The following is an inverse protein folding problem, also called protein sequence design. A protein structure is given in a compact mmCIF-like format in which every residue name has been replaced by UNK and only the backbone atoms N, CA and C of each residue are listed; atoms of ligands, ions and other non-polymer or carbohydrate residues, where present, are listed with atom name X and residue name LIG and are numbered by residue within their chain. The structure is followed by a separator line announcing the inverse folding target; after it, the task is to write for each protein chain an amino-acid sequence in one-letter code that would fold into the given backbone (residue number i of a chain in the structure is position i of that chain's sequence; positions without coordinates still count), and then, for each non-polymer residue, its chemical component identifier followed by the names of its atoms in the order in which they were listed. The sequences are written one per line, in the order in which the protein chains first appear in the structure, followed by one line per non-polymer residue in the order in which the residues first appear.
data_IF_213425578108
#
_entry.id   IF_213425578108
#
_cell.length_a   1.000
_cell.length_b   1.000
_cell.length_c   1.000
_cell.angle_alpha   90.00
_cell.angle_beta   90.00
_cell.angle_gamma   90.00
#
_symmetry.space_group_name_H-M   'P 1'
#
loop_
_entity.id
_entity.type
_entity.pdbx_description
1 polymer ?
#
# COMPACT_ATOMS: atom_id res chain seq x y z
N UNK A 1 -15.51 9.90 10.10
CA UNK A 1 -14.28 10.24 8.81
C UNK A 1 -14.55 11.95 8.72
N UNK A 2 -13.85 12.87 9.43
CA UNK A 2 -14.21 14.39 9.02
C UNK A 2 -13.93 14.60 7.74
N UNK A 3 -14.33 15.62 6.84
CA UNK A 3 -13.35 16.30 5.42
C UNK A 3 -11.90 16.70 5.85
N UNK A 4 -11.40 16.95 6.54
CA UNK A 4 -10.39 17.59 6.98
C UNK A 4 -9.10 16.17 7.53
N UNK A 5 -9.78 15.08 7.99
CA UNK A 5 -8.77 13.92 8.02
C UNK A 5 -8.96 13.23 6.88
N UNK A 6 -10.19 13.24 5.92
CA UNK A 6 -10.02 12.72 4.64
C UNK A 6 -9.31 13.13 3.93
N UNK A 7 -8.88 14.59 3.63
CA UNK A 7 -7.78 14.63 2.85
C UNK A 7 -6.56 15.01 3.20
N UNK A 8 -6.39 14.65 4.63
CA UNK A 8 -4.83 14.12 5.17
C UNK A 8 -4.75 12.34 4.60
N UNK A 9 -5.70 11.50 4.45
CA UNK A 9 -5.87 9.90 3.87
C UNK A 9 -5.41 10.70 2.17
N UNK A 10 -5.93 11.49 1.73
CA UNK A 10 -5.65 10.99 -0.05
C UNK A 10 -4.62 11.49 -0.04
N UNK A 11 -4.07 12.64 0.75
CA UNK A 11 -2.19 13.74 0.89
C UNK A 11 -1.59 12.13 0.89
N UNK A 12 -1.37 11.08 2.20
CA UNK A 12 -0.96 10.21 2.57
C UNK A 12 -0.59 9.08 1.11
N UNK A 13 -2.08 8.59 0.61
CA UNK A 13 -2.03 7.61 -0.48
C UNK A 13 -1.29 8.89 -1.86
N UNK A 14 -1.30 9.66 -1.37
CA UNK A 14 -0.73 10.58 -3.05
C UNK A 14 0.51 10.96 -2.81
N UNK A 15 1.06 10.77 -1.54
CA UNK A 15 3.05 10.59 -1.47
C UNK A 15 3.31 10.63 -2.58
N UNK A 16 3.26 9.52 -3.20
CA UNK A 16 4.02 8.98 -4.03
C UNK A 16 3.27 8.35 -5.41
N UNK A 17 3.52 8.14 -6.77
CA UNK A 17 3.02 6.93 -7.51
C UNK A 17 2.63 5.72 -6.76
N UNK A 18 3.35 5.09 -6.22
CA UNK A 18 3.14 3.97 -5.56
C UNK A 18 3.44 4.28 -4.10
N UNK A 19 2.41 3.60 -3.40
CA UNK A 19 2.19 3.88 -1.61
C UNK A 19 1.79 2.60 -1.33
N UNK A 20 2.86 2.31 -0.13
CA UNK A 20 2.52 0.69 0.44
C UNK A 20 1.87 1.23 2.20
N UNK A 21 1.24 0.94 2.41
CA UNK A 21 0.50 0.98 3.94
C UNK A 21 0.50 -0.43 4.41
N UNK A 22 1.85 -0.65 6.06
CA UNK A 22 1.94 -1.59 5.68
C UNK A 22 2.73 -1.22 7.42
N UNK A 23 3.22 -3.28 7.79
CA UNK A 23 3.74 -2.98 9.35
C UNK A 23 4.98 -2.68 9.34
N UNK A 24 5.61 -2.00 10.20
CA UNK A 24 7.36 -1.25 9.44
C UNK A 24 7.35 -0.46 8.40
N UNK A 25 7.91 -0.72 7.48
CA UNK A 25 8.82 -0.36 6.31
C UNK A 25 9.78 -1.25 5.46
N UNK A 26 9.69 -0.50 4.15
CA UNK A 26 10.36 -1.40 2.89
C UNK A 26 12.04 -1.94 3.73
N UNK A 27 12.40 -1.45 4.88
CA UNK A 27 13.77 -1.88 5.02
C UNK A 27 13.82 -2.93 6.16
N UNK A 28 12.64 -2.49 7.06
CA UNK A 28 12.37 -3.59 8.56
C UNK A 28 10.82 -3.57 8.39
N UNK A 29 10.63 -4.53 7.97
CA UNK A 29 9.48 -5.10 8.09
C UNK A 29 8.49 -5.94 9.06
N UNK A 30 7.65 -5.40 9.71
CA UNK A 30 6.94 -6.08 11.24
C UNK A 30 5.95 -7.89 11.10
N UNK A 31 5.79 -7.71 9.95
CA UNK A 31 5.30 -8.18 9.69
C UNK A 31 4.96 -9.65 8.30
N UNK A 32 4.83 -11.15 8.43
CA UNK A 32 5.09 -11.63 6.88
C UNK A 32 4.69 -11.38 5.67
N UNK A 33 3.31 -10.59 6.06
CA UNK A 33 2.23 -10.00 4.46
C UNK A 33 3.09 -8.86 4.24
N UNK A 34 3.56 -7.95 5.02
CA UNK A 34 4.13 -6.44 4.58
C UNK A 34 5.72 -6.90 3.49
N UNK A 35 6.37 -7.49 4.42
CA UNK A 35 7.86 -8.39 3.54
C UNK A 35 7.52 -8.67 2.38
N UNK A 36 6.39 -10.07 2.06
CA UNK A 36 5.58 -10.41 0.79
C UNK A 36 5.55 -9.19 -0.14
N UNK A 37 4.90 -7.91 0.10
CA UNK A 37 4.53 -7.21 -0.88
C UNK A 37 5.47 -6.40 -1.07
N UNK A 38 6.69 -6.08 0.18
CA UNK A 38 7.96 -5.58 -0.12
C UNK A 38 8.76 -6.03 -1.30
N UNK A 39 9.05 -7.60 -1.01
CA UNK A 39 9.42 -8.47 -2.16
C UNK A 39 9.29 -8.22 -2.96
N UNK A 40 7.76 -8.41 -3.54
CA UNK A 40 7.53 -8.11 -4.96
C UNK A 40 7.84 -6.99 -5.49
N UNK A 41 7.55 -5.29 -5.30
CA UNK A 41 7.64 -4.61 -5.05
C UNK A 41 9.24 -4.30 -5.94
N UNK A 42 10.34 -4.71 -4.94
CA UNK A 42 11.23 -4.85 -4.88
C UNK A 42 11.88 -5.05 -6.33
N UNK A 43 11.48 -6.95 -6.42
CA UNK A 43 11.97 -8.08 -7.68
C UNK A 43 11.33 -7.11 -8.86
N UNK A 44 9.84 -6.13 -8.93
CA UNK A 44 9.67 -5.71 -10.32
C UNK A 44 10.20 -4.28 -10.06
N UNK A 45 11.16 -4.08 -9.33
CA UNK A 45 12.12 -3.01 -9.77
C UNK A 45 11.37 -1.62 -9.81
N UNK A 46 10.03 -1.41 -9.07
CA UNK A 46 9.21 -0.30 -8.63
C UNK A 46 9.35 0.59 -7.69
N UNK A 47 10.05 1.83 -7.93
CA UNK A 47 9.84 3.01 -6.94
C UNK A 47 8.31 3.39 -6.35
N UNK A 48 8.53 2.84 -4.66
CA UNK A 48 7.37 3.29 -3.62
C UNK A 48 7.67 3.84 -2.64
N UNK A 49 6.67 4.30 -2.11
CA UNK A 49 6.98 4.82 -0.61
C UNK A 49 6.24 4.14 0.57
N UNK A 50 6.91 3.55 1.83
CA UNK A 50 6.04 2.82 2.68
C UNK A 50 5.53 3.88 3.76
N UNK A 51 4.54 3.83 4.28
CA UNK A 51 3.68 4.26 5.64
C UNK A 51 3.90 3.11 6.77
N UNK A 52 4.36 3.32 7.92
CA UNK A 52 4.40 2.24 8.66
C UNK A 52 3.10 2.92 9.80
N UNK A 53 1.95 1.83 9.69
CA UNK A 53 0.29 1.73 10.17
C UNK A 53 0.67 1.31 11.54
N UNK A 54 1.94 1.24 11.95
CA UNK A 54 1.83 0.80 13.66
C UNK A 54 2.33 2.46 14.52
N UNK A 55 2.83 3.05 14.03
CA UNK A 55 2.84 4.43 14.62
C UNK A 55 2.21 5.40 14.61
N UNK A 56 1.03 5.20 13.53
CA UNK A 56 -0.39 5.98 13.58
C UNK A 56 -1.59 5.14 13.57
N UNK A 57 -2.32 5.04 14.56
CA UNK A 57 -3.51 4.27 14.87
C UNK A 57 -4.67 4.69 13.99
N UNK A 58 -5.06 6.06 14.06
CA UNK A 58 -5.58 7.12 13.54
C UNK A 58 -6.06 6.62 11.99
N UNK A 59 -4.94 6.92 11.23
CA UNK A 59 -4.69 6.29 9.86
C UNK A 59 -4.85 5.21 9.93
N UNK A 60 -4.63 4.25 10.36
CA UNK A 60 -4.67 2.85 10.51
C UNK A 60 -6.23 2.57 10.49
N UNK A 61 -7.03 2.90 11.42
CA UNK A 61 -8.58 2.84 11.60
C UNK A 61 -9.00 3.73 10.32
N UNK A 62 -8.62 4.78 9.87
CA UNK A 62 -9.46 5.70 8.94
C UNK A 62 -8.84 4.70 7.66
N UNK A 63 -7.96 4.42 7.36
CA UNK A 63 -7.83 3.86 5.66
C UNK A 63 -8.58 2.56 5.72
N UNK A 64 -8.65 1.76 6.51
CA UNK A 64 -10.02 0.83 6.51
C UNK A 64 -11.08 1.50 6.30
N UNK A 65 -11.28 1.92 6.92
CA UNK A 65 -13.38 3.32 6.92
C UNK A 65 -12.68 3.40 5.12
N UNK A 66 -11.67 4.27 4.92
CA UNK A 66 -11.80 5.18 3.76
C UNK A 66 -11.63 4.41 2.40
N UNK A 67 -10.74 2.73 2.70
CA UNK A 67 -10.36 2.41 1.09
C UNK A 67 -11.85 0.81 1.38
N UNK A 68 -12.75 0.91 2.45
CA UNK A 68 -13.54 -0.27 2.74
C UNK A 68 -13.13 -1.65 2.55
N UNK A 69 -11.74 -1.62 2.78
CA UNK A 69 -10.80 -2.52 3.07
C UNK A 69 -9.91 -3.30 4.70
N UNK A 70 -10.20 -4.12 4.82
CA UNK A 70 -10.10 -4.87 6.30
C UNK A 70 -8.49 -4.55 6.87
N UNK A 71 -7.78 -5.41 6.08
CA UNK A 71 -6.44 -5.97 6.22
C UNK A 71 -5.55 -5.10 5.49
N UNK A 72 -4.47 -5.06 6.57
CA UNK A 72 -2.65 -4.54 5.86
C UNK A 72 -1.80 -5.75 5.34
N UNK A 73 -0.90 -5.44 4.68
CA UNK A 73 -0.99 -4.25 4.27
C UNK A 73 -1.80 -3.58 2.85
N UNK A 74 -1.72 -2.58 2.75
CA UNK A 74 -2.65 -1.96 1.58
C UNK A 74 -1.63 -1.47 0.37
N UNK A 75 -1.94 -1.33 -0.60
CA UNK A 75 -0.72 -1.43 -1.59
C UNK A 75 -1.95 -0.23 -2.81
N UNK A 76 -1.30 0.98 -2.76
CA UNK A 76 -1.53 2.10 -3.57
C UNK A 76 -0.94 2.49 -4.71
N UNK A 77 -1.76 2.79 -5.85
CA UNK A 77 -0.99 3.14 -7.19
C UNK A 77 -1.68 4.63 -7.47
N UNK A 78 -1.42 5.36 -8.33
CA UNK A 78 -1.81 6.69 -8.62
C UNK A 78 -3.25 7.03 -8.07
N UNK A 79 -3.27 6.44 -6.45
CA UNK A 79 -4.49 7.23 -6.13
C UNK A 79 -5.83 6.27 -5.48
N UNK A 80 -5.07 5.30 -6.38
CA UNK A 80 -5.99 3.96 -6.14
C UNK A 80 -5.49 2.72 -5.43
N UNK A 81 -6.50 2.22 -4.99
CA UNK A 81 -6.38 0.83 -4.25
C UNK A 81 -6.14 -0.35 -5.19
N UNK A 82 -4.58 -0.90 -5.36
CA UNK A 82 -4.50 -2.21 -5.73
C UNK A 82 -4.51 -3.60 -5.18
N UNK A 83 -4.97 -3.46 -3.23
CA UNK A 83 -5.46 -4.81 -2.91
C UNK A 83 -4.55 -4.69 -1.53
N UNK A 84 -4.50 -6.36 -0.93
CA UNK A 84 -4.00 -6.59 0.61
C UNK A 84 -2.44 -7.43 -0.26
N UNK A 85 -2.13 -8.02 0.07
CA UNK A 85 -0.90 -9.26 0.08
C UNK A 85 -1.60 -9.88 -1.05
N UNK A 86 -2.51 -10.90 -0.97
CA UNK A 86 -3.10 -12.07 -1.32
C UNK A 86 -3.08 -11.38 -3.10
N UNK A 87 -3.94 -10.22 -2.94
CA UNK A 87 -4.24 -9.60 -4.51
C UNK A 87 -2.60 -9.37 -5.01
N UNK A 88 -2.20 -8.23 -4.38
CA UNK A 88 -1.33 -8.00 -5.05
C UNK A 88 0.40 -9.27 -5.15
N UNK A 89 -0.11 -10.13 -4.65
CA UNK A 89 0.70 -11.71 -4.80
C UNK A 89 0.12 -12.46 -6.34
N UNK A 90 -0.98 -12.40 -6.50
CA UNK A 90 -1.72 -12.98 -7.55
C UNK A 90 -1.44 -12.26 -9.07
N UNK A 91 -1.51 -11.04 -8.90
CA UNK A 91 -1.36 -10.12 -9.84
C UNK A 91 0.23 -9.93 -10.05
N UNK A 92 0.45 -10.24 -9.43
CA UNK A 92 2.61 -10.44 -10.03
C UNK A 92 2.54 -11.68 -10.70
N UNK A 93 1.97 -13.00 -10.10
CA UNK A 93 1.79 -13.94 -10.78
C UNK A 93 1.36 -14.02 -12.03
N UNK A 94 0.19 -13.08 -12.21
CA UNK A 94 -0.51 -13.11 -13.66
C UNK A 94 0.13 -12.42 -14.75
N UNK A 95 1.14 -11.60 -14.17
CA UNK A 95 1.93 -10.53 -14.55
C UNK A 95 1.09 -9.45 -14.68
N UNK A 96 -0.17 -9.27 -14.49
CA UNK A 96 -0.86 -7.84 -14.17
C UNK A 96 -0.68 -6.59 -13.65
N UNK A 97 -0.02 -7.45 -12.61
CA UNK A 97 1.07 -5.78 -11.65
C UNK A 97 2.12 -5.38 -12.14
N UNK A 98 2.63 -6.15 -12.82
CA UNK A 98 4.17 -5.68 -13.69
C UNK A 98 3.25 -4.50 -14.76
N UNK A 99 2.11 -4.85 -15.46
CA UNK A 99 1.47 -3.95 -16.29
C UNK A 99 1.27 -2.57 -15.58
N UNK A 100 0.62 -3.12 -14.80
CA UNK A 100 -0.10 -2.29 -13.64
C UNK A 100 1.08 -1.07 -13.50
N UNK A 101 2.28 -1.47 -12.91
CA UNK A 101 3.12 -0.92 -12.55
C UNK A 101 4.50 0.34 -12.85
N UNK A 102 4.32 -1.18 -14.05
CA UNK A 102 5.29 -0.22 -14.91
C UNK A 102 4.95 0.41 -16.34
N UNK A 103 4.03 -0.12 -16.90
CA UNK A 103 3.71 0.94 -17.84
C UNK A 103 3.15 2.34 -17.88
N UNK A 104 3.60 2.97 -18.81
CA UNK A 104 3.65 4.57 -18.71
C UNK A 104 2.39 4.78 -19.78
#
# INVERSE_FOLDING_TARGET
MTEEFKKHLESLINQSETVLFMKGDKYLAKCGFSAQVVDVLNHLGVKFTTFDILEDEEVRQGLKEYSNWPTFPQLYHNGELVGGCDIVTEMFQSGELKELLCNK
#
